data_IF_715571569906
#
_entry.id   IF_715571569906
#
_cell.length_a   1.000
_cell.length_b   1.000
_cell.length_c   1.000
_cell.angle_alpha   90.00
_cell.angle_beta   90.00
_cell.angle_gamma   90.00
#
_symmetry.space_group_name_H-M   'P 1'
#
loop_
_entity.id
_entity.type
_entity.pdbx_description
1 polymer ?
#
# COMPACT_ATOMS: atom_id res chain seq x y z
N UNK A 1 -65.19 -43.09 34.70
CA UNK A 1 -65.58 -42.08 35.16
C UNK A 1 -63.84 -41.10 35.28
N UNK A 2 -64.32 -39.80 34.70
CA UNK A 2 -64.26 -38.65 35.39
C UNK A 2 -62.41 -38.73 36.19
N UNK A 3 -61.54 -37.46 35.21
CA UNK A 3 -61.98 -36.25 35.36
C UNK A 3 -60.38 -35.72 34.97
N UNK A 4 -60.86 -34.33 33.76
CA UNK A 4 -60.90 -33.31 34.39
C UNK A 4 -59.06 -32.39 34.50
N UNK A 5 -58.73 -32.18 32.84
CA UNK A 5 -58.27 -30.90 32.69
C UNK A 5 -58.09 -30.04 33.71
N UNK A 6 -56.94 -29.62 33.43
CA UNK A 6 -56.54 -28.17 33.99
C UNK A 6 -55.25 -27.88 33.15
N UNK A 7 -55.31 -27.44 32.40
CA UNK A 7 -55.43 -25.71 32.01
C UNK A 7 -54.40 -24.99 32.94
N UNK A 8 -52.67 -24.81 32.48
CA UNK A 8 -52.28 -24.09 33.28
C UNK A 8 -51.93 -23.27 32.32
N UNK A 9 -52.16 -22.38 32.21
CA UNK A 9 -51.87 -21.07 31.57
C UNK A 9 -50.06 -20.36 32.08
N UNK A 10 -49.34 -21.18 31.02
CA UNK A 10 -48.19 -19.99 31.71
C UNK A 10 -48.51 -18.59 30.96
N UNK A 11 -48.10 -17.97 32.05
CA UNK A 11 -47.97 -16.52 31.76
C UNK A 11 -46.69 -15.81 31.37
N UNK A 12 -46.60 -15.60 30.69
CA UNK A 12 -45.54 -14.94 29.24
C UNK A 12 -45.33 -13.72 30.35
N UNK A 13 -44.26 -13.52 30.92
CA UNK A 13 -43.60 -12.71 31.68
C UNK A 13 -42.54 -11.71 30.79
N UNK A 14 -42.68 -10.89 29.52
CA UNK A 14 -41.87 -9.97 29.13
C UNK A 14 -40.59 -9.83 29.74
N UNK A 15 -39.70 -10.66 29.71
CA UNK A 15 -38.35 -10.21 30.06
C UNK A 15 -37.61 -8.88 29.39
N UNK A 16 -37.73 -7.62 29.93
CA UNK A 16 -37.11 -6.75 29.71
C UNK A 16 -35.70 -6.74 29.53
N UNK A 17 -35.39 -7.54 28.03
CA UNK A 17 -33.72 -7.62 27.45
C UNK A 17 -33.58 -5.86 27.59
N UNK A 18 -32.69 -5.73 28.83
CA UNK A 18 -32.10 -3.87 28.54
C UNK A 18 -31.26 -4.40 27.30
N UNK A 19 -31.53 -3.69 26.09
CA UNK A 19 -30.82 -3.80 25.34
C UNK A 19 -29.65 -2.91 25.63
N UNK A 20 -28.70 -3.09 26.25
CA UNK A 20 -27.20 -2.64 26.26
C UNK A 20 -26.52 -2.17 25.10
N UNK A 21 -27.49 -1.00 24.58
CA UNK A 21 -26.39 -0.58 23.11
C UNK A 21 -24.98 -0.22 23.57
N UNK A 22 -24.83 -1.88 22.63
CA UNK A 22 -23.43 -2.19 22.23
C UNK A 22 -23.02 -0.86 20.78
N UNK A 23 -22.90 1.00 21.58
CA UNK A 23 -22.65 1.39 20.04
C UNK A 23 -21.62 0.98 19.49
N UNK A 24 -21.86 -0.03 19.04
CA UNK A 24 -20.81 -0.55 17.50
C UNK A 24 -20.11 0.89 17.13
N UNK A 25 -19.39 1.05 17.04
CA UNK A 25 -19.36 2.36 15.74
C UNK A 25 -19.45 1.80 14.49
N UNK A 26 -19.57 2.35 13.46
CA UNK A 26 -20.18 1.75 12.06
C UNK A 26 -18.74 1.71 11.81
N UNK A 27 -17.95 1.28 12.04
CA UNK A 27 -16.37 0.79 10.96
C UNK A 27 -16.80 0.79 9.73
N UNK A 28 -17.17 1.66 9.03
CA UNK A 28 -16.95 1.53 7.64
C UNK A 28 -16.63 0.61 6.96
N UNK A 29 -17.57 -0.50 6.54
CA UNK A 29 -16.98 -1.09 5.72
C UNK A 29 -16.59 -0.69 4.62
N UNK A 30 -15.45 -0.11 4.76
CA UNK A 30 -15.19 -0.03 2.85
C UNK A 30 -15.11 -1.20 2.24
N UNK A 31 -15.83 -1.80 1.53
CA UNK A 31 -15.89 -2.77 0.59
C UNK A 31 -14.73 -3.42 -0.08
N UNK A 32 -13.87 -4.27 0.45
CA UNK A 32 -12.94 -5.33 -0.50
C UNK A 32 -13.27 -5.05 -1.89
N UNK A 33 -12.20 -4.14 -2.43
CA UNK A 33 -12.28 -5.00 -3.71
C UNK A 33 -11.97 -6.19 -4.30
N UNK A 34 -12.10 -6.94 -5.03
CA UNK A 34 -11.58 -7.93 -5.49
C UNK A 34 -10.94 -8.19 -6.43
N UNK A 35 -10.29 -8.42 -7.48
CA UNK A 35 -9.39 -8.66 -8.84
C UNK A 35 -9.13 -9.66 -8.77
N UNK A 36 -10.18 -10.50 -9.44
CA UNK A 36 -9.88 -12.12 -9.83
C UNK A 36 -8.63 -12.92 -10.88
N UNK A 37 -7.53 -13.72 -11.12
CA UNK A 37 -6.74 -14.38 -11.54
C UNK A 37 -7.03 -13.63 -13.12
N UNK A 38 -7.72 -13.58 -13.53
CA UNK A 38 -8.50 -13.80 -14.66
C UNK A 38 -8.11 -12.04 -15.52
N UNK A 39 -8.17 -11.43 -14.69
CA UNK A 39 -8.58 -9.86 -14.93
C UNK A 39 -7.09 -9.06 -14.86
N UNK A 40 -6.71 -8.33 -16.13
CA UNK A 40 -5.55 -8.19 -16.33
C UNK A 40 -5.72 -6.41 -16.25
N UNK A 41 -5.10 -5.67 -15.38
CA UNK A 41 -5.75 -3.91 -15.21
C UNK A 41 -4.37 -3.34 -15.65
N UNK A 42 -4.20 -2.57 -16.48
CA UNK A 42 -3.64 -1.60 -17.05
C UNK A 42 -3.68 -0.20 -16.67
N UNK A 43 -3.05 0.54 -16.29
CA UNK A 43 -3.04 2.09 -15.70
C UNK A 43 -3.47 1.83 -14.12
N UNK A 44 -3.72 3.01 -13.66
CA UNK A 44 -3.69 3.96 -12.47
C UNK A 44 -5.14 3.23 -11.79
N UNK A 45 -4.95 2.23 -10.50
CA UNK A 45 -5.73 2.12 -9.83
C UNK A 45 -5.58 2.49 -8.40
N UNK A 46 -6.80 3.53 -7.94
CA UNK A 46 -6.77 3.95 -6.86
C UNK A 46 -8.03 3.55 -5.61
N UNK A 47 -7.54 2.78 -4.50
CA UNK A 47 -8.80 2.84 -3.93
C UNK A 47 -8.87 3.62 -2.22
N UNK A 48 -9.75 3.52 -1.67
CA UNK A 48 -9.58 4.25 -0.17
C UNK A 48 -10.03 2.74 0.69
N UNK A 49 -10.15 1.91 0.36
CA UNK A 49 -9.85 0.88 1.10
C UNK A 49 -9.52 -0.72 0.94
N UNK A 50 -9.35 -1.33 1.37
CA UNK A 50 -8.75 -2.81 1.07
C UNK A 50 -9.12 -3.46 -0.35
N UNK A 51 -8.20 -3.88 -0.77
CA UNK A 51 -8.11 -4.58 -2.08
C UNK A 51 -7.27 -5.64 -2.30
N UNK A 52 -7.93 -6.84 -2.79
CA UNK A 52 -7.19 -8.13 -2.89
C UNK A 52 -7.07 -8.12 -4.56
N UNK A 53 -5.89 -8.69 -4.59
CA UNK A 53 -5.18 -8.41 -6.33
C UNK A 53 -4.66 -10.13 -6.10
N UNK A 54 -5.60 -10.94 -7.38
CA UNK A 54 -5.19 -12.27 -7.44
C UNK A 54 -4.98 -12.00 -9.45
N UNK A 55 -4.85 -10.96 -9.69
CA UNK A 55 -4.62 -10.60 -11.07
C UNK A 55 -3.45 -10.31 -11.58
N UNK A 56 -3.45 -9.69 -13.01
CA UNK A 56 -2.45 -9.10 -13.57
C UNK A 56 -2.53 -7.73 -13.40
N UNK A 57 -1.70 -6.65 -12.46
CA UNK A 57 -1.57 -5.16 -12.90
C UNK A 57 -0.19 -4.81 -13.29
N UNK A 58 -0.95 -3.66 -14.24
CA UNK A 58 0.35 -2.80 -14.64
C UNK A 58 -0.05 -1.45 -14.97
N UNK A 59 1.00 -1.08 -13.70
CA UNK A 59 0.81 0.41 -13.78
C UNK A 59 1.24 0.97 -12.20
N UNK A 60 0.20 1.97 -11.57
CA UNK A 60 0.25 2.54 -10.46
C UNK A 60 -0.71 2.08 -9.09
N UNK A 61 -0.63 1.37 -8.24
CA UNK A 61 -1.67 0.90 -7.49
C UNK A 61 -1.30 1.85 -6.25
N UNK A 62 -2.75 2.67 -5.96
CA UNK A 62 -2.59 3.08 -4.73
C UNK A 62 -4.06 2.81 -3.77
N UNK A 63 -3.49 2.55 -2.45
CA UNK A 63 -5.04 1.92 -1.53
C UNK A 63 -4.38 2.36 -0.32
N UNK A 64 -5.36 2.02 0.72
CA UNK A 64 -5.35 1.81 2.00
C UNK A 64 -4.57 0.33 2.49
N UNK A 65 -5.31 -0.47 1.88
CA UNK A 65 -4.93 -2.12 2.33
C UNK A 65 -5.16 -2.85 1.15
N UNK A 66 -3.73 -3.66 1.00
CA UNK A 66 -3.32 -4.25 -0.15
C UNK A 66 -2.84 -5.42 -0.20
N UNK A 67 -3.74 -6.62 -0.48
CA UNK A 67 -3.13 -8.03 -0.41
C UNK A 67 -3.09 -8.15 -2.01
N UNK A 68 -2.08 -9.54 -2.08
CA UNK A 68 -1.73 -9.67 -3.51
C UNK A 68 -1.79 -10.90 -3.06
N UNK A 69 -2.79 -11.77 -3.87
CA UNK A 69 -2.95 -13.01 -3.76
C UNK A 69 -1.32 -14.19 -4.86
N UNK A 70 -1.43 -15.48 -4.28
CA UNK A 70 -0.78 -16.27 -4.73
C UNK A 70 -0.53 -16.36 -5.95
N UNK A 71 -1.08 -16.26 -6.83
CA UNK A 71 -1.63 -15.59 -8.58
C UNK A 71 -1.53 -14.72 -8.72
N UNK A 72 -1.25 -13.48 -8.22
CA UNK A 72 -1.45 -11.96 -8.23
C UNK A 72 0.08 -11.44 -9.08
N UNK A 73 0.34 -10.79 -10.07
CA UNK A 73 1.55 -10.37 -10.44
C UNK A 73 1.25 -8.99 -10.48
N UNK A 74 2.05 -8.45 -9.79
CA UNK A 74 2.36 -6.86 -10.53
C UNK A 74 3.26 -6.04 -11.19
N UNK A 75 3.39 -5.26 -11.82
CA UNK A 75 4.59 -4.49 -12.58
C UNK A 75 4.10 -3.16 -12.14
N UNK A 76 4.87 -1.85 -11.26
CA UNK A 76 4.80 -1.38 -11.90
C UNK A 76 4.97 -0.52 -10.20
N UNK A 77 4.38 0.72 -9.75
CA UNK A 77 4.45 1.71 -8.60
C UNK A 77 3.47 1.02 -7.44
N UNK A 78 3.36 0.68 -6.38
CA UNK A 78 2.56 0.49 -5.07
C UNK A 78 2.76 1.55 -4.11
N UNK A 79 1.70 1.91 -3.74
CA UNK A 79 1.61 3.16 -2.65
C UNK A 79 0.40 2.69 -1.68
N UNK A 80 0.96 1.75 -0.22
CA UNK A 80 -0.04 1.20 0.84
C UNK A 80 0.29 2.10 1.95
N UNK A 81 -0.91 2.00 3.16
CA UNK A 81 -0.66 1.86 4.07
C UNK A 81 0.14 0.50 4.55
N UNK A 82 -0.76 -0.76 4.48
CA UNK A 82 -0.64 -1.97 4.58
C UNK A 82 -0.33 -2.81 3.75
N UNK A 83 0.52 -3.66 3.31
CA UNK A 83 0.78 -4.21 2.35
C UNK A 83 1.24 -5.92 2.08
N UNK A 84 0.40 -6.77 1.95
CA UNK A 84 0.35 -8.14 1.91
C UNK A 84 1.01 -8.84 1.00
N UNK A 85 1.90 -9.44 0.72
CA UNK A 85 2.36 -10.16 -0.80
C UNK A 85 2.42 -11.36 -0.04
N UNK A 86 1.57 -12.47 -1.48
CA UNK A 86 2.14 -13.88 -1.46
C UNK A 86 2.30 -14.17 -2.70
N UNK A 87 2.30 -13.34 -4.15
CA UNK A 87 2.14 -13.54 -5.48
C UNK A 87 3.67 -12.56 -5.70
N UNK A 88 3.78 -12.54 -7.08
CA UNK A 88 4.70 -11.38 -7.41
C UNK A 88 4.74 -10.34 -7.89
N UNK A 89 5.45 -9.62 -7.00
CA UNK A 89 6.01 -7.71 -7.43
C UNK A 89 7.37 -7.35 -8.53
N UNK A 90 7.17 -7.06 -9.43
CA UNK A 90 8.04 -5.93 -9.57
C UNK A 90 8.15 -4.48 -9.94
N UNK A 91 9.12 -3.94 -9.27
CA UNK A 91 9.15 -2.34 -9.40
C UNK A 91 9.12 -1.65 -8.24
N UNK A 92 8.77 -0.39 -7.40
CA UNK A 92 8.47 0.37 -6.76
C UNK A 92 7.70 0.04 -5.79
N UNK A 93 7.91 -0.12 -4.56
CA UNK A 93 7.15 -0.44 -3.31
C UNK A 93 7.26 0.67 -2.44
N UNK A 94 6.47 1.76 -1.98
CA UNK A 94 6.04 2.36 -1.03
C UNK A 94 5.04 1.96 0.04
N UNK A 95 5.10 1.79 0.75
CA UNK A 95 4.19 1.79 2.28
C UNK A 95 4.34 1.92 3.26
N UNK A 96 3.82 1.92 4.62
CA UNK A 96 4.48 2.13 5.85
C UNK A 96 4.44 0.82 6.43
N UNK A 97 3.66 -0.64 6.37
CA UNK A 97 3.92 -1.39 6.79
C UNK A 97 3.96 -2.70 6.08
N UNK A 98 5.53 -3.43 5.23
CA UNK A 98 5.01 -4.70 4.14
C UNK A 98 5.05 -5.76 5.29
N UNK A 99 4.49 -6.63 4.56
CA UNK A 99 4.32 -8.27 5.03
C UNK A 99 4.58 -8.85 3.69
N UNK A 100 5.65 -9.72 3.61
CA UNK A 100 6.04 -10.71 2.57
C UNK A 100 5.85 -12.02 3.49
N UNK A 101 4.32 -12.64 2.91
CA UNK A 101 4.31 -13.93 3.35
C UNK A 101 4.55 -15.18 2.42
N UNK A 102 4.86 -16.10 3.07
CA UNK A 102 5.04 -17.50 2.59
C UNK A 102 5.09 -17.45 1.00
N UNK A 103 6.28 -17.88 0.36
CA UNK A 103 5.84 -17.99 -1.83
C UNK A 103 5.71 -16.62 -1.75
N UNK A 104 6.14 -15.42 -1.70
CA UNK A 104 6.20 -14.08 -2.15
C UNK A 104 7.39 -14.24 -2.77
N UNK A 105 7.44 -13.01 -4.35
CA UNK A 105 8.48 -12.43 -4.87
C UNK A 105 8.62 -11.50 -5.38
N UNK A 106 9.25 -10.82 -4.56
CA UNK A 106 9.82 -9.14 -4.98
C UNK A 106 10.67 -8.65 -5.42
N UNK A 107 10.57 -8.02 -6.87
CA UNK A 107 11.98 -7.58 -7.57
C UNK A 107 12.06 -6.30 -7.42
N UNK A 108 12.84 -5.15 -6.88
CA UNK A 108 12.74 -3.96 -7.38
C UNK A 108 13.08 -3.53 -5.78
N UNK A 109 12.95 -1.24 -5.39
CA UNK A 109 12.96 -1.05 -4.70
C UNK A 109 11.62 -1.04 -3.54
N UNK A 110 12.16 -1.13 -1.91
CA UNK A 110 11.15 -1.21 -1.50
C UNK A 110 11.22 0.05 0.01
N UNK A 111 10.62 1.05 -0.25
CA UNK A 111 10.03 2.01 0.98
C UNK A 111 9.43 1.68 1.71
N UNK A 112 9.77 1.24 3.13
CA UNK A 112 8.68 0.99 4.47
C UNK A 112 9.00 1.53 5.60
N UNK A 113 8.34 1.71 6.40
CA UNK A 113 8.09 1.99 7.85
C UNK A 113 8.89 0.64 8.64
N UNK A 114 8.14 0.02 8.64
CA UNK A 114 7.89 -1.12 9.10
C UNK A 114 8.12 -3.13 8.01
N UNK A 115 9.13 -3.82 7.94
CA UNK A 115 8.80 -4.73 7.17
C UNK A 115 9.11 -6.04 7.74
N UNK A 116 7.82 -7.21 7.46
CA UNK A 116 8.01 -8.38 7.75
C UNK A 116 8.05 -9.23 6.98
N UNK A 117 9.17 -10.21 6.96
CA UNK A 117 9.49 -11.55 5.86
C UNK A 117 9.40 -12.47 6.85
N UNK A 118 8.16 -13.22 5.97
CA UNK A 118 7.58 -14.80 6.55
C UNK A 118 9.27 -15.81 5.94
N UNK A 119 9.65 -16.59 6.18
CA UNK A 119 10.33 -17.62 5.69
C UNK A 119 9.38 -18.21 4.37
N UNK A 120 10.49 -18.43 3.75
CA UNK A 120 10.31 -18.80 1.91
C UNK A 120 10.22 -17.72 0.75
N UNK A 121 10.19 -16.42 1.67
CA UNK A 121 10.04 -15.57 1.10
C UNK A 121 10.96 -14.78 0.03
N UNK A 122 10.90 -14.42 -1.10
CA UNK A 122 12.00 -14.19 -2.19
C UNK A 122 11.83 -12.51 -2.39
N UNK A 123 13.21 -12.03 -2.16
CA UNK A 123 13.24 -10.90 -2.18
C UNK A 123 14.63 -10.56 -3.09
N UNK A 124 14.43 -9.58 -3.85
CA UNK A 124 15.73 -9.53 -4.51
C UNK A 124 15.98 -7.60 -5.15
N UNK A 125 16.61 -7.05 -4.35
CA UNK A 125 16.48 -5.27 -5.07
C UNK A 125 17.38 -5.06 -3.56
N UNK A 126 16.33 -3.59 -3.51
CA UNK A 126 17.19 -2.14 -2.45
C UNK A 126 15.73 -1.47 -1.37
N UNK A 127 15.98 -2.18 -0.27
CA UNK A 127 15.22 -2.11 0.96
C UNK A 127 15.81 -0.53 1.49
N UNK A 128 15.24 0.35 1.52
CA UNK A 128 15.27 1.53 2.34
C UNK A 128 14.14 1.80 3.17
N UNK A 129 14.42 2.03 4.74
CA UNK A 129 13.77 2.47 5.62
C UNK A 129 13.31 3.81 5.70
N UNK A 130 12.13 4.51 5.57
CA UNK A 130 11.79 5.48 5.68
C UNK A 130 10.47 5.90 6.65
N UNK A 131 10.40 6.53 7.04
CA UNK A 131 9.57 6.92 7.99
C UNK A 131 7.65 7.44 7.73
N UNK A 132 7.94 8.33 6.19
CA UNK A 132 7.00 8.11 5.79
C UNK A 132 7.00 8.31 4.05
N UNK A 133 6.94 6.71 3.78
CA UNK A 133 6.98 6.20 2.42
C UNK A 133 5.80 7.04 1.64
N UNK A 134 4.78 7.36 2.06
CA UNK A 134 3.71 7.65 1.09
C UNK A 134 3.46 9.43 0.86
N UNK A 135 4.95 9.93 1.57
CA UNK A 135 4.29 10.91 1.87
C UNK A 135 5.52 11.62 0.10
N UNK A 136 5.06 11.78 -0.74
CA UNK A 136 5.14 12.40 -2.11
C UNK A 136 5.95 12.86 -2.22
N UNK A 137 7.58 12.52 -2.13
CA UNK A 137 8.96 12.84 -2.90
C UNK A 137 8.56 13.18 -4.05
N UNK A 138 8.04 13.89 -4.42
CA UNK A 138 8.51 14.19 -6.17
C UNK A 138 9.46 13.63 -6.44
N UNK A 139 9.75 13.16 -7.59
CA UNK A 139 11.18 12.79 -7.83
C UNK A 139 12.05 13.16 -7.82
N UNK A 140 12.93 13.65 -6.43
CA UNK A 140 14.60 14.01 -6.76
C UNK A 140 14.83 13.47 -8.23
N UNK A 141 14.57 14.58 -9.34
CA UNK A 141 15.42 14.50 -10.73
C UNK A 141 16.57 13.89 -10.06
N UNK A 142 17.55 13.14 -10.38
CA UNK A 142 18.74 12.55 -9.59
C UNK A 142 19.65 14.53 -9.43
N UNK A 143 19.97 14.50 -9.05
CA UNK A 143 21.07 15.84 -8.54
C UNK A 143 22.65 15.22 -9.11
N UNK A 144 22.35 15.27 -10.53
CA UNK A 144 23.99 15.56 -11.28
C UNK A 144 24.52 16.44 -10.38
N UNK A 145 25.57 16.00 -9.64
CA UNK A 145 26.12 16.97 -9.00
C UNK A 145 26.87 17.85 -10.19
N UNK A 146 26.43 18.75 -10.97
CA UNK A 146 26.99 19.76 -11.68
C UNK A 146 28.22 20.34 -10.63
N UNK A 147 29.17 19.99 -10.59
CA UNK A 147 30.82 19.99 -10.44
C UNK A 147 30.96 21.71 -10.97
N UNK A 148 30.23 22.79 -10.62
CA UNK A 148 30.20 24.10 -10.99
C UNK A 148 32.05 24.13 -11.06
N UNK A 149 32.85 23.80 -12.30
CA UNK A 149 34.13 24.41 -12.38
C UNK A 149 33.79 25.74 -12.56
N UNK A 150 34.33 26.49 -11.53
CA UNK A 150 34.40 27.71 -11.98
C UNK A 150 35.58 27.88 -12.88
N UNK A 151 35.04 28.70 -13.77
CA UNK A 151 36.45 28.95 -14.58
C UNK A 151 36.02 30.61 -14.37
N UNK A 152 36.67 31.01 -13.78
CA UNK A 152 37.33 32.42 -13.80
C UNK A 152 37.43 33.18 -14.91
N UNK A 153 36.83 33.60 -15.63
CA UNK A 153 37.26 34.30 -16.71
C UNK A 153 37.90 35.53 -16.10
N UNK A 154 39.22 35.34 -16.17
CA UNK A 154 40.60 36.92 -16.18
C UNK A 154 39.96 37.39 -17.06
N UNK A 155 39.49 38.66 -17.39
CA UNK A 155 39.29 39.80 -18.74
C UNK A 155 40.82 40.62 -18.24
N UNK A 156 41.73 40.21 -18.87
CA UNK A 156 42.96 41.98 -18.84
C UNK A 156 43.01 42.07 -19.72
N UNK A 157 42.11 43.15 -20.98
CA UNK A 157 42.67 43.91 -21.62
C UNK A 157 42.96 45.02 -21.53
N UNK A 158 44.13 45.30 -21.68
CA UNK A 158 44.74 46.54 -21.64
C UNK A 158 45.72 46.69 -22.78
N UNK A 159 45.37 46.81 -23.92
CA UNK A 159 46.09 47.63 -24.99
C UNK A 159 46.04 48.97 -24.87
N UNK A 160 47.09 49.42 -24.31
CA UNK A 160 47.32 51.08 -24.23
C UNK A 160 48.38 51.58 -25.86
N UNK A 161 47.57 51.96 -26.48
CA UNK A 161 48.31 52.51 -27.66
C UNK A 161 49.57 53.67 -27.25
N UNK A 162 50.25 54.06 -27.97
CA UNK A 162 51.50 54.66 -27.59
C UNK A 162 51.76 55.17 -29.43
N UNK A 163 51.16 56.03 -29.90
CA UNK A 163 51.90 57.31 -30.36
C UNK A 163 53.14 57.37 -30.94
N UNK A 164 53.97 57.89 -32.04
CA UNK A 164 53.46 58.84 -32.44
C UNK A 164 54.17 58.85 -34.34
#
# INVERSE_FOLDING_TARGET
MFTKTKDSTAQLTPAQDAVRGASSKPSSRVGASIICSDMEIKGSVKSAGAVQIDGTVEGDVSAGDITIGASGSILGEIKAETLRVKGKIQGSIRARKVELETGASVIGDIFHAALVIQPDATFEGKVKREDNPLRETAPQAAETKSTSASAAALSAAQGTAGTA
#
